data_IF_505378511972
#
_entry.id   IF_505378511972
#
_cell.length_a   1.000
_cell.length_b   1.000
_cell.length_c   1.000
_cell.angle_alpha   90.00
_cell.angle_beta   90.00
_cell.angle_gamma   90.00
#
_symmetry.space_group_name_H-M   'P 1'
#
loop_
_entity.id
_entity.type
_entity.pdbx_description
1 polymer ?
#
# COMPACT_ATOMS: atom_id res chain seq x y z
N UNK A 1 13.34 10.61 -11.62
CA UNK A 1 12.78 12.01 -11.01
C UNK A 1 11.61 11.44 -10.13
N UNK A 2 10.29 11.05 -10.54
CA UNK A 2 9.13 10.65 -10.64
C UNK A 2 8.95 9.76 -8.95
N UNK A 3 9.90 8.82 -9.41
CA UNK A 3 10.19 7.98 -8.39
C UNK A 3 10.67 8.34 -6.88
N UNK A 4 11.55 9.55 -7.19
CA UNK A 4 12.22 9.83 -6.05
C UNK A 4 11.85 10.96 -4.74
N UNK A 5 10.57 11.55 -6.08
CA UNK A 5 9.93 12.67 -5.37
C UNK A 5 8.44 11.72 -4.87
N UNK A 6 7.74 10.85 -5.27
CA UNK A 6 7.07 10.38 -4.52
C UNK A 6 7.37 9.65 -2.89
N UNK A 7 8.95 9.14 -3.04
CA UNK A 7 9.38 8.00 -2.16
C UNK A 7 10.28 9.19 -1.18
N UNK A 8 10.32 10.24 -1.51
CA UNK A 8 11.67 10.75 -0.56
C UNK A 8 10.90 11.33 0.94
N UNK A 9 9.84 11.43 1.09
CA UNK A 9 8.89 11.51 2.64
C UNK A 9 10.33 11.56 3.76
N UNK A 10 10.46 12.52 4.23
CA UNK A 10 11.43 12.30 5.21
C UNK A 10 10.82 12.26 6.79
N UNK A 11 10.94 11.00 7.28
CA UNK A 11 9.87 10.88 8.42
C UNK A 11 9.61 12.25 9.26
N UNK A 12 9.27 13.00 9.79
CA UNK A 12 9.01 13.73 11.19
C UNK A 12 8.92 13.06 12.88
N UNK A 13 10.12 13.13 13.28
CA UNK A 13 10.34 12.23 14.60
C UNK A 13 8.90 12.10 15.33
N UNK A 14 8.24 11.78 15.25
CA UNK A 14 7.41 11.31 16.04
C UNK A 14 7.75 9.33 16.68
N UNK A 15 7.90 9.63 18.18
CA UNK A 15 8.15 8.28 18.52
C UNK A 15 7.23 7.31 18.39
N UNK A 16 7.10 6.17 17.82
CA UNK A 16 5.74 5.35 17.36
C UNK A 16 5.28 4.94 18.52
N UNK A 17 3.69 5.04 18.80
CA UNK A 17 2.96 4.89 19.62
C UNK A 17 2.84 3.19 19.95
N UNK A 18 3.43 2.53 18.37
CA UNK A 18 3.22 0.76 18.51
C UNK A 18 4.66 0.84 18.17
N UNK A 19 5.26 -0.27 18.02
CA UNK A 19 6.38 -1.20 17.55
C UNK A 19 5.94 -1.53 16.06
N UNK A 20 4.39 -1.42 15.66
CA UNK A 20 4.56 -2.49 13.96
C UNK A 20 4.91 -1.70 13.12
N UNK A 21 5.70 -2.45 12.57
CA UNK A 21 6.24 -2.52 11.15
C UNK A 21 5.48 -2.80 9.97
N UNK A 22 4.65 -1.91 9.01
CA UNK A 22 3.74 -2.42 8.05
C UNK A 22 4.47 -1.93 6.67
N UNK A 23 5.25 -3.24 6.09
CA UNK A 23 5.53 -3.01 4.66
C UNK A 23 4.37 -2.69 3.62
N UNK A 24 5.19 -1.81 2.73
CA UNK A 24 4.39 -1.50 1.32
C UNK A 24 5.09 -1.85 0.17
N UNK A 25 4.31 -2.84 -0.60
CA UNK A 25 5.43 -3.05 -1.81
C UNK A 25 5.26 -1.95 -2.76
N UNK A 26 6.48 -1.53 -3.35
CA UNK A 26 7.01 -0.60 -4.42
C UNK A 26 6.12 -0.50 -6.03
N UNK A 27 5.21 -1.05 -5.64
CA UNK A 27 4.66 -1.15 -7.55
C UNK A 27 2.64 -1.34 -7.56
N UNK A 28 2.37 -1.28 -8.77
CA UNK A 28 1.16 -0.63 -9.11
C UNK A 28 0.48 0.49 -8.77
N UNK A 29 -0.36 0.68 -7.98
CA UNK A 29 -1.12 1.67 -7.57
C UNK A 29 -0.18 2.34 -6.44
N UNK A 30 0.56 1.70 -5.93
CA UNK A 30 1.49 1.88 -4.37
C UNK A 30 1.83 3.23 -4.73
N UNK A 31 3.37 3.06 -6.24
CA UNK A 31 3.54 4.28 -6.72
C UNK A 31 2.86 5.68 -6.24
N UNK A 32 1.44 6.06 -6.69
CA UNK A 32 0.78 6.71 -6.64
C UNK A 32 0.10 7.10 -4.75
N UNK A 33 -0.33 6.16 -4.25
CA UNK A 33 -0.90 6.31 -3.06
C UNK A 33 -0.17 6.51 -2.22
N UNK A 34 1.22 5.89 -2.64
CA UNK A 34 2.28 6.12 -1.10
C UNK A 34 2.43 7.61 -0.24
N UNK A 35 2.26 8.71 -0.70
CA UNK A 35 2.43 9.75 0.05
C UNK A 35 1.17 9.57 1.08
N UNK A 36 -0.26 9.36 0.83
CA UNK A 36 -1.20 9.11 1.63
C UNK A 36 -0.62 8.28 2.36
N UNK A 37 -0.51 6.55 2.56
CA UNK A 37 -0.39 5.75 3.28
C UNK A 37 0.58 6.14 4.24
N UNK A 38 1.92 6.51 3.64
CA UNK A 38 2.95 6.78 4.56
C UNK A 38 2.39 7.57 5.66
N UNK A 39 2.23 8.84 5.07
CA UNK A 39 1.75 9.88 6.39
C UNK A 39 0.34 9.45 6.91
N UNK A 40 -0.51 8.82 6.57
CA UNK A 40 -1.50 8.48 7.58
C UNK A 40 -1.27 7.22 8.27
N UNK A 41 -0.02 6.29 8.34
CA UNK A 41 0.42 5.21 9.15
C UNK A 41 1.42 5.99 9.84
N UNK A 42 2.59 6.70 9.58
CA UNK A 42 3.76 7.42 10.47
C UNK A 42 2.87 8.29 11.57
N UNK A 43 1.56 8.86 11.16
CA UNK A 43 1.31 9.81 11.84
C UNK A 43 0.24 8.73 13.10
N UNK A 44 0.15 7.86 12.64
CA UNK A 44 -0.66 6.88 13.65
C UNK A 44 0.09 6.25 14.68
N UNK A 45 1.86 6.28 14.33
CA UNK A 45 3.08 5.74 14.76
C UNK A 45 3.50 4.63 14.90
N UNK A 46 2.60 4.14 13.21
CA UNK A 46 3.56 2.77 12.97
C UNK A 46 4.61 3.16 11.81
N UNK A 47 5.92 1.94 12.14
CA UNK A 47 6.67 2.48 11.45
C UNK A 47 6.47 1.75 9.94
N UNK A 48 6.78 2.34 8.62
CA UNK A 48 6.67 1.85 7.43
C UNK A 48 7.88 1.80 6.57
N UNK A 49 7.88 0.65 5.85
CA UNK A 49 8.79 0.22 5.39
C UNK A 49 8.51 0.23 4.06
N UNK A 50 9.42 0.24 3.20
CA UNK A 50 9.47 0.15 1.31
C UNK A 50 9.94 -1.16 1.25
N UNK A 51 9.70 -1.67 0.11
CA UNK A 51 10.05 -2.46 -0.86
C UNK A 51 11.45 -2.22 -1.27
N UNK A 52 12.76 -2.62 -1.67
CA UNK A 52 13.52 -2.21 -2.72
C UNK A 52 12.82 -2.01 -3.81
N UNK A 53 13.63 -1.45 -4.62
CA UNK A 53 13.15 -0.84 -6.03
C UNK A 53 13.38 -2.14 -6.76
N UNK A 54 12.43 -1.92 -7.62
CA UNK A 54 12.16 -3.66 -8.88
C UNK A 54 13.93 -3.56 -9.18
N UNK A 55 14.55 -5.44 -9.60
CA UNK A 55 15.44 -5.71 -10.22
C UNK A 55 15.06 -6.92 -10.90
N UNK A 56 15.98 -7.36 -12.56
CA UNK A 56 15.48 -8.14 -12.86
C UNK A 56 15.90 -9.75 -11.94
N UNK A 57 17.20 -9.56 -11.14
CA UNK A 57 17.45 -11.04 -10.22
C UNK A 57 16.45 -11.13 -9.70
N UNK A 58 15.66 -10.62 -8.92
CA UNK A 58 14.50 -10.79 -8.19
C UNK A 58 13.18 -11.29 -8.65
N UNK A 59 12.96 -10.34 -10.04
CA UNK A 59 12.03 -10.36 -10.32
C UNK A 59 12.31 -12.41 -11.20
N UNK A 60 12.92 -12.69 -11.53
CA UNK A 60 13.44 -14.32 -11.94
C UNK A 60 13.37 -15.14 -11.29
N UNK A 61 13.38 -14.78 -9.65
CA UNK A 61 13.63 -15.44 -8.72
C UNK A 61 12.24 -16.26 -8.60
N UNK A 62 11.08 -15.28 -8.86
CA UNK A 62 9.67 -15.29 -8.18
C UNK A 62 8.99 -15.30 -9.11
N UNK A 63 8.92 -15.55 -10.45
CA UNK A 63 8.70 -15.89 -12.15
C UNK A 63 7.57 -16.91 -12.56
N UNK A 64 8.26 -18.13 -11.06
CA UNK A 64 7.48 -19.01 -11.16
C UNK A 64 6.36 -18.86 -9.95
N UNK A 65 6.12 -17.92 -9.35
CA UNK A 65 5.02 -17.67 -8.53
C UNK A 65 3.48 -16.83 -9.21
N UNK A 66 4.38 -16.26 -10.27
CA UNK A 66 3.68 -14.94 -11.06
C UNK A 66 2.32 -16.66 -11.75
N UNK A 67 0.63 -16.39 -11.72
CA UNK A 67 -0.05 -16.92 -11.85
C UNK A 67 -0.26 -17.23 -13.65
N UNK A 68 -0.12 -16.39 -14.42
CA UNK A 68 -0.54 -16.29 -16.21
C UNK A 68 0.77 -15.30 -16.23
N UNK A 69 1.50 -16.16 -17.63
CA UNK A 69 1.97 -15.53 -18.60
C UNK A 69 0.97 -13.99 -19.11
N UNK A 70 0.10 -13.80 -19.31
CA UNK A 70 -0.61 -12.92 -19.95
C UNK A 70 -1.01 -12.04 -19.12
N UNK A 71 -0.90 -11.46 -17.48
CA UNK A 71 -0.67 -10.43 -16.96
C UNK A 71 0.39 -9.33 -17.50
N UNK A 72 -0.09 -8.03 -16.88
CA UNK A 72 1.20 -6.92 -17.27
C UNK A 72 2.14 -7.12 -16.20
N UNK A 73 3.53 -6.31 -17.27
CA UNK A 73 4.76 -6.76 -16.27
C UNK A 73 4.93 -6.35 -14.91
N UNK A 74 3.89 -4.97 -15.07
CA UNK A 74 4.33 -4.35 -13.16
C UNK A 74 3.05 -5.49 -12.33
N UNK A 75 2.44 -6.05 -12.57
CA UNK A 75 1.78 -7.42 -11.98
C UNK A 75 2.94 -8.51 -11.28
N UNK A 76 3.45 -8.47 -12.35
CA UNK A 76 4.16 -9.86 -11.94
C UNK A 76 6.04 -9.35 -10.90
N UNK A 77 5.75 -8.02 -11.10
CA UNK A 77 6.73 -7.79 -10.10
C UNK A 77 6.24 -7.63 -8.47
N UNK A 78 4.93 -7.62 -8.71
CA UNK A 78 4.44 -8.24 -6.83
C UNK A 78 5.19 -9.15 -6.53
N UNK A 79 5.18 -10.25 -6.50
CA UNK A 79 5.66 -11.44 -5.98
C UNK A 79 7.21 -10.88 -5.39
N UNK A 80 8.03 -10.53 -6.29
CA UNK A 80 9.61 -10.15 -5.81
C UNK A 80 9.60 -8.77 -4.84
N UNK A 81 8.20 -8.23 -4.97
CA UNK A 81 8.21 -6.97 -3.86
C UNK A 81 7.97 -7.61 -2.24
N UNK A 82 6.84 -8.85 -2.58
CA UNK A 82 6.76 -9.49 -1.01
C UNK A 82 7.54 -10.38 -0.64
N UNK A 83 8.23 -10.93 -1.47
CA UNK A 83 9.63 -11.46 -0.82
C UNK A 83 10.94 -10.45 -0.05
N UNK A 84 10.99 -9.87 -0.59
CA UNK A 84 11.56 -8.63 -0.30
C UNK A 84 11.46 -8.06 0.99
N UNK A 85 9.83 -7.53 0.85
CA UNK A 85 9.31 -7.42 2.52
C UNK A 85 9.45 -8.20 3.21
N UNK A 86 9.38 -9.26 3.43
CA UNK A 86 9.27 -11.12 3.77
C UNK A 86 10.62 -11.01 4.45
N UNK A 87 12.05 -10.43 3.51
CA UNK A 87 13.23 -10.41 4.56
C UNK A 87 13.72 -9.33 5.19
N UNK A 88 12.54 -8.34 5.05
CA UNK A 88 13.20 -6.94 6.13
C UNK A 88 12.21 -6.96 7.55
N UNK A 89 12.08 -8.48 7.79
CA UNK A 89 11.07 -8.39 9.03
C UNK A 89 10.00 -7.44 9.18
N UNK A 90 9.20 -7.30 8.27
CA UNK A 90 8.06 -6.24 8.70
C UNK A 90 6.92 -7.45 9.32
N UNK A 91 6.30 -6.49 10.12
CA UNK A 91 4.66 -7.08 10.73
C UNK A 91 4.13 -7.81 10.22
N UNK A 92 3.86 -6.78 8.68
CA UNK A 92 2.39 -7.17 8.35
C UNK A 92 2.95 -6.41 6.84
N UNK A 93 2.12 -6.84 6.20
CA UNK A 93 2.15 -6.34 4.59
C UNK A 93 0.57 -5.72 4.05
N UNK A 94 0.87 -4.57 3.46
CA UNK A 94 -0.07 -3.68 3.05
C UNK A 94 -0.14 -3.23 1.81
N UNK A 95 -1.24 -3.83 1.01
CA UNK A 95 -1.31 -4.29 -0.29
C UNK A 95 -3.06 -4.00 -0.29
N UNK A 96 -3.64 -2.61 -0.17
CA UNK A 96 -5.35 -3.00 -0.61
C UNK A 96 -5.64 -2.95 -2.08
N UNK A 97 -6.98 -3.72 -1.92
CA UNK A 97 -7.88 -3.80 -3.12
C UNK A 97 -8.87 -2.44 -3.37
N UNK A 98 -8.09 -1.78 -4.18
CA UNK A 98 -8.27 -0.50 -4.64
C UNK A 98 -9.61 -0.51 -5.86
N UNK A 99 -10.71 -0.18 -5.83
CA UNK A 99 -11.56 -0.16 -6.82
C UNK A 99 -11.17 1.53 -7.63
N UNK A 100 -11.11 2.44 -6.36
CA UNK A 100 -12.00 3.71 -7.53
C UNK A 100 -10.78 4.74 -6.93
N UNK A 101 -9.53 5.60 -8.01
CA UNK A 101 -9.09 6.21 -7.58
C UNK A 101 -9.63 7.48 -7.46
N UNK A 102 -8.44 8.58 -6.98
CA UNK A 102 -9.61 9.80 -6.78
C UNK A 102 -9.76 10.55 -8.22
N UNK A 103 -11.24 11.22 -8.08
CA UNK A 103 -11.63 11.49 -9.42
C UNK A 103 -10.81 13.25 -9.17
N UNK A 104 -10.04 13.25 -10.72
CA UNK A 104 -9.57 14.90 -10.78
C UNK A 104 -10.60 15.29 -11.53
N UNK A 105 -11.55 15.97 -11.21
CA UNK A 105 -12.80 16.66 -11.19
C UNK A 105 -13.19 16.79 -12.90
N UNK A 106 -12.35 16.51 -13.51
CA UNK A 106 -12.62 16.62 -15.25
C UNK A 106 -12.83 14.76 -16.07
N UNK A 107 -12.37 13.66 -14.84
CA UNK A 107 -12.62 12.33 -15.71
C UNK A 107 -14.21 11.99 -15.12
N UNK A 108 -15.10 11.31 -15.87
CA UNK A 108 -15.98 10.82 -15.59
C UNK A 108 -15.83 9.58 -14.86
N UNK A 109 -14.47 9.00 -15.36
CA UNK A 109 -14.07 7.26 -15.17
C UNK A 109 -12.97 7.14 -14.19
N UNK A 110 -12.69 7.07 -12.77
CA UNK A 110 -11.70 6.26 -12.40
C UNK A 110 -11.15 5.41 -11.69
N UNK A 111 -12.05 4.06 -12.28
CA UNK A 111 -12.04 2.80 -12.03
C UNK A 111 -10.26 2.54 -12.33
N UNK A 112 -9.63 1.51 -11.39
CA UNK A 112 -8.81 0.99 -11.68
C UNK A 112 -8.86 -0.38 -12.20
N UNK A 113 -7.66 -0.32 -13.13
CA UNK A 113 -7.59 -1.92 -13.81
C UNK A 113 -8.07 -2.65 -13.21
N UNK A 114 -9.01 -4.15 -13.39
CA UNK A 114 -9.36 -5.20 -12.80
C UNK A 114 -7.85 -6.07 -12.25
N UNK A 115 -6.40 -5.97 -12.68
CA UNK A 115 -5.65 -6.53 -12.54
C UNK A 115 -4.82 -5.63 -11.24
N UNK A 116 -4.86 -4.24 -11.55
CA UNK A 116 -4.59 -3.33 -10.09
C UNK A 116 -4.98 -3.83 -8.77
N UNK A 117 -6.52 -3.84 -8.98
CA UNK A 117 -7.48 -3.79 -8.12
C UNK A 117 -7.75 -5.22 -7.29
N UNK A 118 -7.62 -5.88 -8.44
CA UNK A 118 -7.83 -7.39 -7.51
C UNK A 118 -6.70 -8.24 -6.98
N UNK A 119 -5.20 -7.68 -7.76
CA UNK A 119 -3.98 -8.61 -7.39
C UNK A 119 -3.75 -8.84 -6.34
N UNK A 120 -3.32 -7.68 -5.22
CA UNK A 120 -3.47 -8.18 -3.90
C UNK A 120 -4.41 -9.96 -3.13
N UNK A 121 -5.32 -9.18 -3.54
CA UNK A 121 -6.22 -10.73 -3.67
C UNK A 121 -5.81 -12.11 -4.02
N UNK A 122 -5.31 -12.20 -5.16
CA UNK A 122 -4.62 -13.04 -5.77
C UNK A 122 -2.95 -13.70 -5.14
N UNK A 123 -2.28 -12.31 -5.37
CA UNK A 123 -1.06 -12.68 -4.01
C UNK A 123 -1.00 -13.41 -2.73
N UNK A 124 -2.21 -12.64 -2.02
CA UNK A 124 -2.43 -13.31 -0.80
C UNK A 124 -2.78 -14.89 -0.76
N UNK A 125 -3.57 -15.48 -1.42
CA UNK A 125 -3.83 -16.77 -1.50
C UNK A 125 -2.60 -17.62 -2.27
N UNK A 126 -1.42 -17.11 -2.92
CA UNK A 126 -0.29 -17.60 -3.85
C UNK A 126 1.05 -17.65 -3.39
N UNK A 127 0.70 -16.28 -2.86
CA UNK A 127 2.40 -16.11 -2.13
C UNK A 127 2.48 -16.89 -0.71
N UNK A 128 3.07 -17.80 -0.66
CA UNK A 128 3.80 -18.00 0.65
C UNK A 128 4.21 -17.20 1.42
N UNK A 129 3.73 -17.10 2.62
CA UNK A 129 3.90 -15.96 3.81
C UNK A 129 3.56 -15.96 4.72
N UNK A 130 4.69 -16.14 6.09
CA UNK A 130 4.48 -16.07 7.30
C UNK A 130 4.12 -14.94 7.78
N UNK A 131 3.92 -13.45 6.98
CA UNK A 131 3.50 -12.05 7.46
C UNK A 131 2.44 -12.15 6.69
N UNK A 132 1.07 -11.70 7.63
CA UNK A 132 0.15 -11.55 6.83
C UNK A 132 0.39 -10.40 5.94
N UNK A 133 -0.57 -10.32 4.72
CA UNK A 133 -0.54 -9.42 3.81
C UNK A 133 -2.34 -9.01 3.71
N UNK A 134 -2.21 -7.47 4.14
CA UNK A 134 -3.73 -7.30 4.72
C UNK A 134 -3.93 -6.47 3.30
N UNK A 135 -5.31 -7.05 2.59
CA UNK A 135 -6.22 -6.44 1.56
C UNK A 135 -7.60 -5.97 1.86
N UNK A 136 -6.86 -4.63 2.32
CA UNK A 136 -8.24 -3.79 2.85
C UNK A 136 -9.27 -3.61 1.64
N UNK A 137 -10.30 -3.56 1.28
CA UNK A 137 -11.23 -2.73 0.23
C UNK A 137 -10.76 -0.91 0.44
N UNK A 138 -10.49 -0.48 -0.10
CA UNK A 138 -10.56 1.08 -0.54
C UNK A 138 -11.12 1.57 -1.79
N UNK A 139 -11.51 3.02 -1.48
CA UNK A 139 -11.96 3.40 -2.53
C UNK A 139 -11.66 5.26 -2.33
N UNK A 140 -11.38 5.58 -3.38
CA UNK A 140 -10.96 7.55 -2.77
C UNK A 140 -11.76 8.37 -3.66
N UNK A 141 -12.86 7.40 -4.03
CA UNK A 141 -14.17 7.96 -5.24
C UNK A 141 -14.65 9.03 -4.05
N UNK A 142 -14.68 8.50 -2.66
CA UNK A 142 -15.70 9.47 -1.76
C UNK A 142 -15.09 9.57 -0.47
N UNK A 143 -14.67 11.00 -0.04
CA UNK A 143 -13.64 11.17 1.14
C UNK A 143 -14.26 10.44 2.49
N UNK A 144 -15.87 10.49 2.92
CA UNK A 144 -16.20 10.00 4.12
C UNK A 144 -16.24 8.57 3.72
N UNK A 145 -16.50 7.67 3.09
CA UNK A 145 -15.98 6.35 2.68
C UNK A 145 -14.60 5.74 2.90
N UNK A 146 -13.77 6.68 1.97
CA UNK A 146 -12.25 6.83 2.36
C UNK A 146 -11.95 6.63 4.04
N UNK A 147 -12.30 7.75 4.86
CA UNK A 147 -12.51 7.75 5.89
C UNK A 147 -12.89 6.64 7.22
N UNK A 148 -13.73 6.45 6.66
CA UNK A 148 -14.68 4.91 7.13
C UNK A 148 -13.70 3.63 6.61
N UNK A 149 -12.89 3.41 5.65
CA UNK A 149 -12.44 1.99 5.98
C UNK A 149 -10.53 2.55 6.28
N UNK A 150 -10.41 3.60 5.65
CA UNK A 150 -9.24 3.75 6.95
C UNK A 150 -9.29 3.35 8.60
N UNK A 151 -10.54 3.75 8.75
CA UNK A 151 -10.74 3.61 10.39
C UNK A 151 -11.28 2.14 10.50
N UNK A 152 -12.04 1.54 9.59
CA UNK A 152 -12.05 -0.01 10.48
C UNK A 152 -10.88 -0.81 10.04
N UNK A 153 -9.92 -0.12 9.30
CA UNK A 153 -8.56 -0.88 8.90
C UNK A 153 -7.60 -0.76 10.31
N UNK A 154 -7.57 0.40 10.55
CA UNK A 154 -6.70 0.93 11.60
C UNK A 154 -7.23 0.85 12.93
N UNK A 155 -8.42 0.80 13.26
CA UNK A 155 -8.97 0.10 14.67
C UNK A 155 -8.02 -1.31 14.98
N UNK A 156 -8.84 -1.69 13.71
CA UNK A 156 -8.22 -3.73 13.73
C UNK A 156 -6.90 -3.61 14.38
N UNK A 157 -5.99 -2.56 14.07
CA UNK A 157 -4.95 -2.51 14.75
C UNK A 157 -4.54 -1.82 15.78
N UNK A 158 -5.66 -1.39 16.32
CA UNK A 158 -5.61 -0.95 17.72
C UNK A 158 -5.15 0.84 17.82
N UNK A 159 -5.41 1.23 16.61
CA UNK A 159 -5.35 2.67 16.78
C UNK A 159 -6.49 3.13 17.24
N UNK A 160 -6.46 4.27 18.08
CA UNK A 160 -7.87 5.28 18.41
C UNK A 160 -8.25 5.75 17.30
N UNK A 161 -9.70 6.41 17.02
CA UNK A 161 -10.56 6.72 16.34
C UNK A 161 -9.77 8.45 15.98
N UNK A 162 -9.86 8.68 16.95
CA UNK A 162 -9.39 10.66 17.01
C UNK A 162 -7.87 10.68 16.22
N UNK A 163 -6.73 9.60 17.01
CA UNK A 163 -5.62 9.38 15.95
C UNK A 163 -5.53 9.43 14.58
N UNK A 164 -6.56 8.78 14.20
CA UNK A 164 -7.25 8.11 12.76
C UNK A 164 -7.55 9.31 12.03
N UNK A 165 -8.38 10.25 12.44
CA UNK A 165 -8.83 11.45 12.05
C UNK A 165 -8.01 12.41 11.80
N UNK A 166 -6.83 12.87 13.07
CA UNK A 166 -5.98 13.61 12.61
C UNK A 166 -4.97 13.37 11.63
N UNK A 167 -4.69 12.08 11.85
CA UNK A 167 -3.97 11.13 10.69
C UNK A 167 -4.05 11.25 9.29
N UNK A 168 -5.63 11.15 9.17
CA UNK A 168 -6.22 11.32 8.35
C UNK A 168 -6.18 12.71 7.04
N UNK A 169 -6.53 13.58 7.97
CA UNK A 169 -6.51 15.22 7.86
C UNK A 169 -5.14 15.49 7.05
N UNK A 170 -4.07 14.84 7.48
CA UNK A 170 -2.38 15.08 7.06
C UNK A 170 -2.44 14.47 5.53
N UNK A 171 -2.49 12.87 6.01
CA UNK A 171 -2.72 12.53 4.62
C UNK A 171 -3.65 12.70 3.43
N UNK A 172 -4.64 13.01 3.17
CA UNK A 172 -5.70 13.70 2.53
C UNK A 172 -4.59 15.30 2.05
N UNK A 173 -3.47 15.68 2.75
CA UNK A 173 -2.77 17.22 2.02
C UNK A 173 -1.76 16.18 1.23
N UNK A 174 -0.85 15.47 1.56
CA UNK A 174 0.13 14.77 0.91
C UNK A 174 -0.23 14.11 -0.39
N UNK A 175 -1.65 13.85 -0.74
CA UNK A 175 -1.95 13.42 -1.90
C UNK A 175 -2.77 14.14 -3.02
N UNK A 176 -2.79 15.42 -2.28
CA UNK A 176 -3.03 16.40 -3.16
C UNK A 176 -2.01 16.78 -4.20
#
# INVERSE_FOLDING_TARGET
IKERLLFSNSTSKSVPVSELIIGIPRVLNMFEEYPFWHTLFSSCGIKVILSNPSNYTNYERNVRMVMSDNICFPAKLVHSHIEDLQKQNVDRIFMPFVIYESDDKKQQNSYNCPIVTGYSTVVKNVQPSDIPIDTPTISFKDREMLLKQCKEYLTSLCVNDKTIEEAFVKAEKEYL
#
